data_IF_011995844819
#
_entry.id   IF_011995844819
#
_cell.length_a   1.000
_cell.length_b   1.000
_cell.length_c   1.000
_cell.angle_alpha   90.00
_cell.angle_beta   90.00
_cell.angle_gamma   90.00
#
_symmetry.space_group_name_H-M   'P 1'
#
loop_
_entity.id
_entity.type
_entity.pdbx_description
1 polymer ?
#
# COMPACT_ATOMS: atom_id res chain seq x y z
N UNK A 1 -5.77 11.70 9.04
CA UNK A 1 -6.18 10.30 7.92
C UNK A 1 -4.91 10.29 6.94
N UNK A 2 -4.85 8.90 7.04
CA UNK A 2 -3.95 8.12 6.45
C UNK A 2 -3.84 7.78 4.79
N UNK A 3 -5.30 8.06 4.13
CA UNK A 3 -6.13 7.76 2.96
C UNK A 3 -5.35 8.54 1.36
N UNK A 4 -4.59 8.87 1.77
CA UNK A 4 -3.61 9.96 0.88
C UNK A 4 -2.60 8.99 0.04
N UNK A 5 -2.17 7.95 0.95
CA UNK A 5 -1.50 6.69 0.56
C UNK A 5 -2.09 5.81 -0.25
N UNK A 6 -3.20 5.86 -0.39
CA UNK A 6 -4.04 4.63 -0.70
C UNK A 6 -5.07 5.30 -1.69
N UNK A 7 -4.90 5.01 -2.82
CA UNK A 7 -6.08 5.56 -3.76
C UNK A 7 -6.95 4.55 -4.38
N UNK A 8 -8.38 4.93 -3.82
CA UNK A 8 -9.46 4.07 -4.23
C UNK A 8 -9.63 3.78 -5.83
N UNK A 9 -9.60 2.50 -6.35
CA UNK A 9 -10.00 2.86 -7.68
C UNK A 9 -11.62 2.14 -8.11
N UNK A 10 -11.67 2.56 -9.48
CA UNK A 10 -12.76 2.25 -10.04
C UNK A 10 -13.47 0.88 -9.56
N UNK A 11 -14.61 0.43 -9.06
CA UNK A 11 -14.26 -0.99 -9.19
C UNK A 11 -14.34 -1.95 -10.01
N UNK A 12 -14.25 -2.83 -10.16
CA UNK A 12 -14.44 -3.86 -11.34
C UNK A 12 -15.45 -4.12 -11.68
N UNK A 13 -16.21 -4.60 -12.61
CA UNK A 13 -17.24 -4.84 -13.10
C UNK A 13 -18.29 -5.78 -12.40
N UNK A 14 -16.90 -6.68 -11.61
CA UNK A 14 -17.67 -7.54 -10.93
C UNK A 14 -17.75 -6.39 -9.55
N UNK A 15 -18.95 -6.83 -8.75
CA UNK A 15 -19.05 -5.50 -7.53
C UNK A 15 -18.28 -5.99 -6.54
N UNK A 16 -18.25 -7.24 -6.42
CA UNK A 16 -17.53 -8.00 -5.36
C UNK A 16 -15.95 -7.61 -5.40
N UNK A 17 -15.34 -7.22 -5.92
CA UNK A 17 -13.79 -6.95 -5.94
C UNK A 17 -13.82 -5.43 -5.94
N UNK A 18 -12.79 -5.19 -4.79
CA UNK A 18 -12.43 -3.79 -4.69
C UNK A 18 -10.85 -3.52 -5.15
N UNK A 19 -10.44 -2.68 -5.38
CA UNK A 19 -8.43 -1.94 -5.85
C UNK A 19 -8.43 -1.01 -5.24
N UNK A 20 -7.09 -1.10 -4.50
CA UNK A 20 -6.78 0.32 -3.91
C UNK A 20 -5.06 0.23 -4.03
N UNK A 21 -4.59 1.21 -5.43
CA UNK A 21 -3.54 1.37 -5.75
C UNK A 21 -2.46 1.98 -4.26
N UNK A 22 -1.47 0.72 -4.15
CA UNK A 22 -0.36 1.41 -3.06
C UNK A 22 1.22 1.05 -3.67
N UNK A 23 1.65 2.53 -3.87
CA UNK A 23 3.40 2.36 -4.19
C UNK A 23 3.28 1.39 -5.57
N UNK A 24 2.27 1.74 -6.54
CA UNK A 24 2.60 1.07 -7.97
C UNK A 24 1.94 -0.22 -7.73
N UNK A 25 1.39 -0.55 -7.15
CA UNK A 25 0.91 -2.26 -6.53
C UNK A 25 -0.46 -2.14 -6.19
N UNK A 26 -1.51 -2.59 -6.96
CA UNK A 26 -2.89 -2.97 -6.73
C UNK A 26 -3.12 -4.20 -5.74
N UNK A 27 -3.68 -3.89 -4.78
CA UNK A 27 -4.44 -4.69 -3.79
C UNK A 27 -5.81 -4.86 -4.49
N UNK A 28 -6.07 -5.64 -4.79
CA UNK A 28 -7.53 -6.68 -5.05
C UNK A 28 -7.82 -7.46 -4.02
N UNK A 29 -9.06 -6.81 -3.51
CA UNK A 29 -10.06 -7.46 -2.24
C UNK A 29 -11.43 -8.21 -3.10
N UNK A 30 -11.48 -9.48 -3.22
CA UNK A 30 -12.96 -10.29 -3.20
C UNK A 30 -13.14 -10.61 -1.98
N UNK A 31 -14.64 -9.69 -1.74
CA UNK A 31 -15.37 -9.78 -0.87
C UNK A 31 -16.14 -11.36 -0.88
N UNK A 32 -16.85 -11.65 -2.14
CA UNK A 32 -17.26 -12.95 -2.19
C UNK A 32 -16.65 -13.86 -1.69
N UNK A 33 -15.08 -14.00 -2.05
CA UNK A 33 -14.27 -15.19 -2.01
C UNK A 33 -13.39 -15.12 -0.39
N UNK A 34 -13.48 -13.60 -0.15
CA UNK A 34 -13.02 -13.44 1.19
C UNK A 34 -11.17 -13.67 0.48
N UNK A 35 -10.62 -13.25 -0.45
CA UNK A 35 -9.34 -13.48 -1.12
C UNK A 35 -8.65 -11.75 -1.45
N UNK A 36 -7.36 -11.93 -1.53
CA UNK A 36 -7.06 -10.95 -1.77
C UNK A 36 -5.73 -11.28 -2.89
N UNK A 37 -5.44 -10.30 -3.41
CA UNK A 37 -4.40 -10.31 -4.63
C UNK A 37 -3.80 -8.87 -5.20
N UNK A 38 -2.24 -9.25 -4.75
CA UNK A 38 -1.18 -7.86 -5.54
C UNK A 38 -1.25 -8.27 -6.72
N UNK A 39 -1.43 -7.19 -7.55
CA UNK A 39 -1.29 -6.74 -8.81
C UNK A 39 -0.31 -5.52 -9.49
N UNK A 40 0.81 -5.72 -10.22
CA UNK A 40 1.57 -5.52 -10.97
C UNK A 40 0.96 -4.17 -11.55
N UNK A 41 1.26 -2.82 -11.09
CA UNK A 41 0.52 -1.92 -11.32
C UNK A 41 -1.44 -1.89 -11.40
N UNK A 42 -1.88 -0.88 -12.53
CA UNK A 42 -3.17 -0.33 -12.54
C UNK A 42 -3.95 -2.14 -13.21
N UNK A 43 -4.81 -2.81 -12.58
CA UNK A 43 -5.29 -3.87 -13.52
C UNK A 43 -6.61 -3.76 -13.15
N UNK A 44 -7.70 -3.11 -14.06
CA UNK A 44 -9.11 -2.95 -13.98
C UNK A 44 -9.98 -3.71 -14.45
N UNK A 45 -9.60 -4.88 -15.46
CA UNK A 45 -10.10 -5.48 -15.96
C UNK A 45 -9.15 -6.94 -15.62
N UNK A 46 -10.33 -8.13 -16.01
CA UNK A 46 -9.48 -9.45 -15.40
C UNK A 46 -8.48 -9.46 -16.86
N UNK A 47 -8.62 -9.39 -17.92
CA UNK A 47 -7.60 -9.23 -19.13
C UNK A 47 -6.57 -8.84 -19.01
N UNK A 48 -6.52 -7.95 -18.13
CA UNK A 48 -4.67 -6.69 -17.72
C UNK A 48 -4.43 -7.47 -16.08
N UNK A 49 -5.10 -8.30 -15.64
CA UNK A 49 -4.85 -8.50 -14.13
C UNK A 49 -3.84 -9.70 -14.30
N UNK A 50 -3.08 -9.05 -13.87
CA UNK A 50 -1.63 -9.84 -13.65
C UNK A 50 -0.89 -10.69 -12.13
N UNK A 51 -1.73 -10.83 -11.34
CA UNK A 51 -1.43 -11.28 -9.85
C UNK A 51 0.06 -11.58 -9.47
N UNK A 52 0.34 -11.06 -8.90
CA UNK A 52 2.00 -10.83 -8.16
C UNK A 52 1.92 -12.49 -7.36
N UNK A 53 0.89 -12.40 -6.53
CA UNK A 53 0.90 -12.98 -5.06
C UNK A 53 -1.06 -12.88 -4.57
N UNK A 54 -1.30 -14.15 -4.21
CA UNK A 54 -2.74 -14.10 -4.19
C UNK A 54 -2.87 -15.00 -2.58
N UNK A 55 -3.93 -15.02 -2.08
CA UNK A 55 -4.18 -15.83 -0.84
C UNK A 55 -4.84 -15.19 -0.18
N UNK A 56 -5.74 -16.27 1.02
CA UNK A 56 -7.03 -15.83 1.92
C UNK A 56 -6.63 -14.98 2.87
N UNK A 57 -7.88 -13.91 2.71
CA UNK A 57 -7.57 -12.80 3.90
C UNK A 57 -8.26 -13.63 5.32
N UNK A 58 -7.06 -13.19 6.21
CA UNK A 58 -6.85 -13.91 7.41
C UNK A 58 -7.59 -12.63 8.13
N UNK A 59 -7.89 -13.27 9.33
CA UNK A 59 -8.85 -12.21 10.28
C UNK A 59 -7.82 -11.21 11.15
N UNK A 60 -6.16 -11.65 11.10
CA UNK A 60 -5.17 -11.06 11.45
C UNK A 60 -4.64 -9.76 10.30
N UNK A 61 -5.10 -10.57 9.43
CA UNK A 61 -4.39 -9.55 8.07
C UNK A 61 -4.14 -7.99 8.26
N UNK A 62 -5.51 -7.52 8.85
CA UNK A 62 -5.68 -6.08 9.41
C UNK A 62 -4.66 -5.47 10.07
N UNK A 63 -4.36 -6.21 10.90
CA UNK A 63 -3.28 -5.92 12.37
C UNK A 63 -2.00 -6.51 11.78
N UNK A 64 -1.48 -7.08 11.01
CA UNK A 64 -0.43 -7.08 10.42
C UNK A 64 -0.08 -6.43 9.50
N UNK A 65 -0.97 -5.67 8.67
CA UNK A 65 -1.03 -4.54 7.97
C UNK A 65 -1.07 -3.51 8.52
N UNK A 66 -1.42 -3.05 9.67
CA UNK A 66 -0.78 -2.17 10.36
C UNK A 66 0.58 -1.86 11.09
N UNK A 67 0.89 -3.15 11.55
CA UNK A 67 1.73 -2.83 12.02
C UNK A 67 3.51 -2.32 10.72
N UNK A 68 2.84 -2.80 9.86
CA UNK A 68 3.93 -2.96 9.16
C UNK A 68 3.91 -1.12 8.55
N UNK A 69 2.30 -0.59 7.98
CA UNK A 69 2.27 0.87 8.16
C UNK A 69 2.80 1.57 9.34
N UNK A 70 2.70 1.13 10.46
CA UNK A 70 3.40 1.87 11.63
C UNK A 70 4.57 1.59 11.26
N UNK A 71 5.64 0.46 11.48
CA UNK A 71 6.77 0.39 11.03
C UNK A 71 7.02 1.62 9.77
N UNK A 72 6.73 1.68 8.57
CA UNK A 72 6.80 2.60 7.40
C UNK A 72 7.11 4.07 7.93
N UNK A 73 5.63 4.28 9.08
CA UNK A 73 5.60 5.68 9.35
C UNK A 73 7.21 6.31 10.18
N UNK A 74 7.78 5.16 11.11
CA UNK A 74 8.83 5.25 11.66
C UNK A 74 9.63 5.23 11.18
N UNK A 75 10.05 4.77 9.90
CA UNK A 75 11.29 4.79 8.68
C UNK A 75 10.99 6.04 8.04
N UNK A 76 9.71 6.53 8.25
CA UNK A 76 9.80 8.54 7.21
C UNK A 76 10.08 9.41 8.29
N UNK A 77 9.88 9.27 9.32
CA UNK A 77 10.01 10.02 10.45
C UNK A 77 11.90 10.02 10.61
N UNK A 78 12.12 9.06 11.21
CA UNK A 78 13.87 8.59 11.06
C UNK A 78 14.50 9.24 9.91
N UNK A 79 14.27 9.50 8.61
CA UNK A 79 14.84 10.04 7.56
C UNK A 79 14.68 11.17 7.47
N UNK A 80 13.56 12.00 7.59
CA UNK A 80 13.70 13.33 7.90
C UNK A 80 14.23 13.69 9.07
N UNK A 81 14.74 12.77 10.28
CA UNK A 81 15.19 13.46 11.25
C UNK A 81 17.24 13.54 10.67
N UNK A 82 17.11 12.60 9.99
CA UNK A 82 18.46 12.59 9.50
C UNK A 82 18.95 13.52 8.54
N UNK A 83 17.61 13.66 7.68
CA UNK A 83 18.06 15.15 6.36
C UNK A 83 18.44 15.90 7.24
N UNK A 84 17.54 16.08 8.31
CA UNK A 84 17.69 17.69 9.16
C UNK A 84 18.67 17.95 9.46
N UNK A 85 19.27 16.64 10.55
CA UNK A 85 20.56 16.83 10.83
C UNK A 85 21.77 16.59 9.94
N UNK A 86 21.74 16.26 8.94
CA UNK A 86 22.63 16.74 7.48
C UNK A 86 22.66 18.01 7.40
N UNK A 87 21.33 18.66 6.96
CA UNK A 87 21.58 20.12 6.73
C UNK A 87 22.53 20.93 8.02
N UNK A 88 21.71 20.85 9.16
CA UNK A 88 22.31 21.61 10.03
C UNK A 88 23.85 21.93 10.66
N UNK A 89 24.24 20.43 9.65
CA UNK A 89 25.49 19.93 10.09
C UNK A 89 26.53 20.90 8.59
N UNK A 90 26.04 20.77 7.39
CA UNK A 90 26.71 21.77 6.44
C UNK A 90 26.37 22.90 6.80
N UNK A 91 25.49 23.73 7.43
CA UNK A 91 25.18 24.75 7.64
C UNK A 91 26.09 25.61 8.58
N UNK A 92 26.57 25.09 9.12
CA UNK A 92 27.41 24.94 10.42
C UNK A 92 29.00 24.45 9.72
N UNK A 93 29.03 24.13 8.89
CA UNK A 93 30.50 23.88 7.81
C UNK A 93 30.96 25.07 7.15
N UNK A 94 29.25 25.64 6.65
CA UNK A 94 29.21 27.02 5.87
C UNK A 94 29.93 28.14 6.78
#
# INVERSE_FOLDING_TARGET
MSTHSVKAKRRHPDTEREHYEVAHVTFELSKKDHTFALIAGEALTARDRRPLFSGVITEHMAEELEVVAWRIRQFKLLQEGEREKANEKHEEQA
#
